data_IF_022656052613
#
_entry.id   IF_022656052613
#
_cell.length_a   1.000
_cell.length_b   1.000
_cell.length_c   1.000
_cell.angle_alpha   90.00
_cell.angle_beta   90.00
_cell.angle_gamma   90.00
#
_symmetry.space_group_name_H-M   'P 1'
#
loop_
_entity.id
_entity.type
_entity.pdbx_description
1 polymer ?
#
# COMPACT_ATOMS: atom_id res chain seq x y z
N UNK A 1 -1.33 -27.51 4.89
CA UNK A 1 -1.98 -26.86 5.87
C UNK A 1 -3.33 -25.97 5.16
N UNK A 2 -4.52 -27.14 5.28
CA UNK A 2 -5.43 -26.47 4.29
C UNK A 2 -5.43 -25.14 5.38
N UNK A 3 -5.97 -23.90 4.51
CA UNK A 3 -6.01 -23.03 4.35
C UNK A 3 -8.14 -22.56 4.67
N UNK A 4 -8.07 -22.13 5.69
CA UNK A 4 -9.61 -21.78 6.27
C UNK A 4 -10.45 -20.60 4.86
N UNK A 5 -11.00 -21.42 4.50
CA UNK A 5 -11.56 -20.49 2.97
C UNK A 5 -13.18 -20.24 3.45
N UNK A 6 -13.94 -18.59 3.42
CA UNK A 6 -14.80 -18.50 3.74
C UNK A 6 -15.96 -18.02 1.62
N UNK A 7 -17.01 -18.72 1.95
CA UNK A 7 -17.67 -18.21 0.49
C UNK A 7 -18.22 -16.42 0.72
N UNK A 8 -17.74 -15.26 -0.05
CA UNK A 8 -18.25 -14.24 -0.05
C UNK A 8 -19.21 -13.74 -1.84
N UNK A 9 -20.22 -13.07 -1.29
CA UNK A 9 -21.11 -12.85 -2.54
C UNK A 9 -20.67 -11.11 -3.32
N UNK A 10 -20.55 -10.83 -3.34
CA UNK A 10 -20.83 -9.12 -3.56
C UNK A 10 -21.08 -9.06 -5.08
N UNK A 11 -21.85 -7.83 -5.36
CA UNK A 11 -22.92 -7.03 -6.49
C UNK A 11 -21.87 -6.42 -7.05
N UNK A 12 -21.05 -6.21 -8.16
CA UNK A 12 -20.49 -5.60 -8.85
C UNK A 12 -21.05 -5.02 -9.95
N UNK A 13 -20.61 -4.43 -10.93
CA UNK A 13 -20.50 -3.42 -12.30
C UNK A 13 -20.41 -5.00 -13.41
N UNK A 14 -21.33 -5.18 -14.28
CA UNK A 14 -21.37 -6.82 -15.24
C UNK A 14 -19.72 -6.27 -15.74
N UNK A 15 -19.41 -4.96 -16.47
CA UNK A 15 -18.66 -4.90 -16.91
C UNK A 15 -16.82 -5.04 -16.12
N UNK A 16 -17.38 -4.57 -14.97
CA UNK A 16 -15.74 -4.92 -13.90
C UNK A 16 -15.90 -6.43 -14.11
N UNK A 17 -17.18 -7.38 -13.60
CA UNK A 17 -16.90 -8.54 -13.29
C UNK A 17 -16.59 -9.36 -14.99
N UNK A 18 -16.75 -8.57 -15.82
CA UNK A 18 -16.41 -9.30 -17.75
C UNK A 18 -14.94 -8.79 -17.48
N UNK A 19 -14.72 -7.88 -17.50
CA UNK A 19 -13.23 -7.70 -17.56
C UNK A 19 -12.55 -8.33 -16.44
N UNK A 20 -12.53 -8.58 -15.36
CA UNK A 20 -12.01 -10.22 -14.43
C UNK A 20 -11.75 -11.30 -14.68
N UNK A 21 -12.78 -12.06 -15.38
CA UNK A 21 -13.04 -12.98 -16.17
C UNK A 21 -11.99 -12.78 -17.44
N UNK A 22 -11.97 -11.89 -18.23
CA UNK A 22 -11.12 -11.96 -19.24
C UNK A 22 -9.83 -11.84 -18.97
N UNK A 23 -9.40 -11.06 -17.99
CA UNK A 23 -7.68 -10.73 -17.18
C UNK A 23 -7.70 -12.02 -16.82
N UNK A 24 -8.56 -13.03 -15.82
CA UNK A 24 -8.16 -13.85 -15.41
C UNK A 24 -7.67 -15.00 -16.57
N UNK A 25 -8.66 -15.38 -17.42
CA UNK A 25 -8.09 -16.26 -18.49
C UNK A 25 -7.09 -15.37 -19.26
N UNK A 26 -6.94 -14.66 -19.67
CA UNK A 26 -5.59 -14.00 -20.17
C UNK A 26 -4.29 -14.06 -19.37
N UNK A 27 -4.53 -14.57 -18.18
CA UNK A 27 -3.20 -14.87 -17.46
C UNK A 27 -3.33 -16.29 -16.87
N UNK A 28 -4.15 -16.88 -16.89
CA UNK A 28 -4.16 -18.64 -17.22
C UNK A 28 -4.77 -19.18 -15.29
N UNK A 29 -5.32 -17.55 -15.27
CA UNK A 29 -5.81 -17.52 -13.62
C UNK A 29 -7.05 -17.58 -13.14
N UNK A 30 -7.59 -17.99 -11.82
CA UNK A 30 -9.16 -17.90 -11.87
C UNK A 30 -9.79 -16.71 -11.38
N UNK A 31 -10.49 -15.93 -11.24
CA UNK A 31 -11.16 -14.75 -10.96
C UNK A 31 -11.26 -14.91 -9.21
N UNK A 32 -11.02 -16.12 -8.36
CA UNK A 32 -10.50 -15.98 -7.09
C UNK A 32 -9.36 -15.67 -6.83
N UNK A 33 -8.45 -15.94 -7.71
CA UNK A 33 -6.99 -16.04 -7.71
C UNK A 33 -6.48 -14.70 -7.99
N UNK A 34 -6.94 -14.10 -8.96
CA UNK A 34 -7.01 -12.21 -8.91
C UNK A 34 -7.32 -11.72 -7.97
N UNK A 35 -8.31 -12.08 -7.29
CA UNK A 35 -9.02 -11.11 -6.16
C UNK A 35 -7.91 -11.43 -4.72
N UNK A 36 -7.67 -12.86 -4.91
CA UNK A 36 -6.73 -13.10 -3.46
C UNK A 36 -5.38 -12.49 -3.39
N UNK A 37 -4.73 -12.29 -4.87
CA UNK A 37 -3.48 -11.83 -4.95
C UNK A 37 -3.49 -10.44 -4.45
N UNK A 38 -5.21 -9.57 -4.93
CA UNK A 38 -5.45 -8.56 -4.81
C UNK A 38 -5.09 -8.18 -3.11
N UNK A 39 -6.15 -9.27 -2.31
CA UNK A 39 -6.35 -8.97 -1.32
C UNK A 39 -5.03 -9.38 -0.29
N UNK A 40 -4.34 -10.08 -0.42
CA UNK A 40 -2.61 -10.22 -0.06
C UNK A 40 -2.19 -8.70 -0.03
N UNK A 41 -2.23 -7.98 -1.19
CA UNK A 41 -1.09 -6.70 -1.61
C UNK A 41 -2.05 -5.62 -0.65
N UNK A 42 -3.04 -5.38 -0.57
CA UNK A 42 -3.78 -4.48 0.56
C UNK A 42 -3.46 -5.03 1.63
N UNK A 43 -3.44 -5.97 2.29
CA UNK A 43 -2.82 -6.27 3.70
C UNK A 43 -1.69 -6.28 3.97
N UNK A 44 -0.72 -6.53 2.66
CA UNK A 44 1.08 -6.12 3.06
C UNK A 44 1.07 -4.83 3.39
N UNK A 45 -0.25 -3.66 2.32
CA UNK A 45 -0.22 -2.27 2.57
C UNK A 45 -0.72 -1.96 3.70
N UNK A 46 -1.71 -2.58 4.57
CA UNK A 46 -1.69 -2.03 6.06
C UNK A 46 -0.81 -2.64 7.13
N UNK A 47 -0.24 -3.43 6.75
CA UNK A 47 0.85 -3.79 7.59
C UNK A 47 2.14 -3.27 7.83
N UNK A 48 2.42 -1.94 6.27
CA UNK A 48 3.40 -0.90 6.35
C UNK A 48 3.20 -0.03 7.21
N UNK A 49 3.19 -0.40 8.52
CA UNK A 49 4.12 0.81 9.25
C UNK A 49 5.76 0.45 8.67
N UNK A 50 6.30 1.76 8.36
CA UNK A 50 7.82 1.24 7.82
C UNK A 50 8.25 0.49 9.02
N UNK A 51 9.17 -0.23 9.70
CA UNK A 51 10.24 -0.91 10.06
C UNK A 51 11.19 0.21 10.46
N UNK A 52 11.25 0.77 11.60
CA UNK A 52 12.56 1.41 12.38
C UNK A 52 13.61 1.22 11.14
N UNK A 53 13.47 0.42 10.93
CA UNK A 53 15.31 0.61 9.61
C UNK A 53 15.11 1.29 8.54
N UNK A 54 13.75 0.89 7.97
CA UNK A 54 13.04 1.98 7.15
C UNK A 54 12.90 3.07 7.18
N UNK A 55 12.69 3.74 7.95
CA UNK A 55 12.29 5.22 8.35
C UNK A 55 13.75 5.59 8.74
N UNK A 56 15.23 4.80 9.71
CA UNK A 56 16.22 5.36 8.82
C UNK A 56 17.07 5.44 7.71
N UNK A 57 16.56 4.87 6.50
CA UNK A 57 16.67 4.65 5.49
C UNK A 57 16.39 5.54 4.26
N UNK A 58 14.65 6.09 4.62
CA UNK A 58 14.30 6.79 4.01
C UNK A 58 14.21 7.87 4.47
N UNK A 59 14.98 8.99 4.13
CA UNK A 59 14.71 10.68 4.17
C UNK A 59 13.65 11.17 4.17
N UNK A 60 12.80 10.54 4.76
CA UNK A 60 10.72 11.01 5.23
C UNK A 60 10.67 11.51 6.30
N UNK A 61 10.38 12.82 5.90
CA UNK A 61 9.92 13.80 6.75
C UNK A 61 8.81 13.26 7.73
N UNK A 62 9.27 13.14 9.44
CA UNK A 62 8.58 12.37 10.10
C UNK A 62 6.76 13.53 10.14
N UNK A 63 5.57 12.91 9.96
CA UNK A 63 4.29 13.75 9.77
C UNK A 63 4.15 14.81 10.91
N UNK A 64 5.05 14.80 11.72
CA UNK A 64 4.77 15.50 12.94
C UNK A 64 5.92 16.66 12.68
N UNK A 65 6.23 16.69 11.89
CA UNK A 65 7.83 18.07 11.77
C UNK A 65 6.79 18.88 10.71
N UNK A 66 6.99 20.57 11.37
CA UNK A 66 6.60 21.49 10.71
C UNK A 66 8.19 21.93 9.76
N UNK A 67 8.07 21.80 8.38
CA UNK A 67 8.94 21.61 7.47
C UNK A 67 9.82 23.35 7.45
N UNK A 68 9.02 24.11 7.47
CA UNK A 68 9.42 25.76 6.95
C UNK A 68 9.75 26.15 8.68
N UNK A 69 9.19 25.84 10.11
CA UNK A 69 10.04 26.25 11.17
C UNK A 69 11.66 25.40 10.98
N UNK A 70 11.50 24.32 11.03
CA UNK A 70 13.20 23.52 10.69
C UNK A 70 13.67 24.33 9.92
N UNK A 71 12.83 24.25 8.31
CA UNK A 71 14.57 25.22 7.81
C UNK A 71 14.82 26.78 7.84
N UNK A 72 13.70 27.17 8.71
CA UNK A 72 14.06 28.81 9.65
C UNK A 72 14.85 28.38 10.67
N UNK A 73 15.17 27.73 11.44
CA UNK A 73 15.93 27.34 12.64
C UNK A 73 16.95 27.14 11.90
N UNK A 74 17.25 26.41 10.55
CA UNK A 74 18.85 25.93 10.32
C UNK A 74 19.18 27.49 9.61
N UNK A 75 18.28 27.70 8.68
CA UNK A 75 19.25 29.29 8.32
C UNK A 75 19.82 29.84 9.35
N UNK A 76 18.86 30.12 10.64
CA UNK A 76 19.69 31.01 11.68
C UNK A 76 20.84 30.73 12.12
N UNK A 77 20.37 29.48 12.99
CA UNK A 77 22.15 28.82 12.70
C UNK A 77 23.13 28.95 11.84
N UNK A 78 23.20 28.59 10.59
CA UNK A 78 23.71 28.67 9.58
C UNK A 78 24.43 30.33 9.07
N UNK A 79 23.66 31.03 9.34
CA UNK A 79 24.38 32.60 9.68
C UNK A 79 24.46 33.71 10.48
N UNK A 80 24.75 32.30 11.65
CA UNK A 80 24.78 33.02 13.38
C UNK A 80 26.62 32.91 13.25
N UNK A 81 27.31 32.84 12.48
CA UNK A 81 28.50 32.72 12.34
C UNK A 81 29.32 33.94 11.92
#
# INVERSE_FOLDING_TARGET
MEQETTKVTVRLPKQDVEFAKAYAKAHGMSVTEVIDRHLRRLRALEGHVPSTELEAITDLIPPDVDPEKVYHDHLHHKHQS
#
